data_IF_569913106751
#
_entry.id   IF_569913106751
#
_cell.length_a   1.000
_cell.length_b   1.000
_cell.length_c   1.000
_cell.angle_alpha   90.00
_cell.angle_beta   90.00
_cell.angle_gamma   90.00
#
_symmetry.space_group_name_H-M   'P 1'
#
loop_
_entity.id
_entity.type
_entity.pdbx_description
1 polymer ?
#
# COMPACT_ATOMS: atom_id res chain seq x y z
N UNK A 1 -5.38 -10.99 9.01
CA UNK A 1 -5.10 -11.41 10.14
C UNK A 1 -3.55 -11.80 10.41
N UNK A 2 -2.80 -10.42 11.14
CA UNK A 2 -1.27 -10.88 10.99
C UNK A 2 -1.09 -12.00 12.00
N UNK A 3 -0.42 -13.49 11.76
CA UNK A 3 0.12 -14.50 12.67
C UNK A 3 1.03 -14.02 13.51
N UNK A 4 1.07 -13.11 14.88
CA UNK A 4 2.73 -12.80 15.27
C UNK A 4 3.38 -14.32 15.58
N UNK A 5 4.36 -13.74 15.47
CA UNK A 5 5.63 -14.46 15.44
C UNK A 5 5.60 -15.59 14.01
N UNK A 6 5.33 -15.52 13.57
CA UNK A 6 5.04 -16.72 12.12
C UNK A 6 6.38 -16.59 11.56
N UNK A 7 6.88 -15.33 11.12
CA UNK A 7 7.86 -15.23 10.55
C UNK A 7 9.31 -15.53 11.49
N UNK A 8 9.30 -15.15 12.57
CA UNK A 8 10.25 -15.91 13.75
C UNK A 8 10.43 -17.30 13.88
N UNK A 9 9.38 -17.86 13.63
CA UNK A 9 8.90 -19.06 13.71
C UNK A 9 9.53 -20.07 12.53
N UNK A 10 9.42 -19.32 11.23
CA UNK A 10 9.75 -19.88 9.88
C UNK A 10 11.02 -19.97 9.37
N UNK A 11 11.60 -18.74 9.94
CA UNK A 11 13.38 -18.60 10.27
C UNK A 11 14.16 -19.28 11.50
N UNK A 12 13.55 -19.58 12.29
CA UNK A 12 14.11 -20.18 13.24
C UNK A 12 14.28 -22.15 12.56
N UNK A 13 13.62 -22.21 12.24
CA UNK A 13 12.81 -23.68 11.46
C UNK A 13 13.99 -23.56 9.71
N UNK A 14 14.12 -22.89 9.80
CA UNK A 14 14.97 -22.59 8.06
C UNK A 14 14.19 -22.74 6.61
N UNK A 15 13.14 -22.88 7.08
CA UNK A 15 11.69 -22.94 6.23
C UNK A 15 11.64 -21.40 5.17
N UNK A 16 12.25 -20.66 5.58
CA UNK A 16 12.22 -19.24 4.68
C UNK A 16 13.84 -19.64 3.84
N UNK A 17 13.15 -19.30 2.32
CA UNK A 17 14.29 -19.14 1.21
C UNK A 17 14.30 -17.52 0.59
N UNK A 18 15.20 -16.99 -0.11
CA UNK A 18 14.92 -15.79 -0.37
C UNK A 18 15.73 -16.78 -2.00
N UNK A 19 15.11 -15.93 -3.11
CA UNK A 19 15.28 -16.20 -4.84
C UNK A 19 15.46 -14.66 -5.27
N UNK A 20 15.88 -14.63 -6.58
CA UNK A 20 16.00 -13.08 -7.07
C UNK A 20 14.37 -13.59 -8.27
N UNK A 21 14.06 -12.04 -8.09
CA UNK A 21 12.81 -12.38 -8.39
C UNK A 21 12.77 -12.80 -10.14
N UNK A 22 13.54 -12.75 -10.61
CA UNK A 22 13.19 -13.74 -12.19
C UNK A 22 13.22 -15.15 -11.77
N UNK A 23 13.36 -15.58 -10.68
CA UNK A 23 12.38 -17.13 -10.65
C UNK A 23 11.41 -16.73 -10.98
N UNK A 24 10.40 -15.67 -11.04
CA UNK A 24 9.39 -15.66 -11.03
C UNK A 24 8.78 -15.24 -12.60
N UNK A 25 9.82 -15.03 -13.53
CA UNK A 25 9.47 -15.10 -14.94
C UNK A 25 8.51 -15.51 -15.76
N UNK A 26 7.84 -15.12 -16.37
CA UNK A 26 6.30 -15.30 -17.47
C UNK A 26 5.84 -15.84 -16.46
N UNK A 27 5.72 -15.50 -15.56
CA UNK A 27 4.19 -15.84 -13.75
C UNK A 27 3.25 -15.13 -13.93
N UNK A 28 2.12 -15.60 -13.14
CA UNK A 28 1.58 -14.01 -13.27
C UNK A 28 1.08 -13.87 -11.54
N UNK A 29 1.64 -12.60 -11.07
CA UNK A 29 1.69 -12.82 -9.81
C UNK A 29 0.55 -11.90 -9.14
N UNK A 30 0.02 -12.28 -7.77
CA UNK A 30 -1.19 -11.46 -7.31
C UNK A 30 -0.49 -11.03 -6.12
N UNK A 31 -0.71 -9.09 -5.81
CA UNK A 31 -0.16 -8.69 -5.13
C UNK A 31 -1.08 -8.26 -4.11
N UNK A 32 -1.55 -7.91 -3.00
CA UNK A 32 -2.01 -7.27 -2.47
C UNK A 32 -1.71 -5.78 -2.23
N UNK A 33 -2.48 -4.95 -2.56
CA UNK A 33 -2.58 -3.67 -3.26
C UNK A 33 -1.99 -2.82 -1.84
N UNK A 34 -3.27 -3.00 -0.75
CA UNK A 34 -3.17 -2.02 0.46
C UNK A 34 -1.66 -2.45 1.26
N UNK A 35 -0.91 -3.66 1.06
CA UNK A 35 0.56 -3.83 1.92
C UNK A 35 0.96 -3.37 0.79
N UNK A 36 1.32 -3.12 -0.34
CA UNK A 36 2.26 -2.56 -1.21
C UNK A 36 2.44 -1.23 -1.30
N UNK A 37 1.18 -0.83 -1.08
CA UNK A 37 1.20 0.97 -0.90
C UNK A 37 1.47 1.26 0.57
N UNK A 38 1.04 0.97 1.71
CA UNK A 38 1.87 0.98 2.68
C UNK A 38 3.00 0.95 3.23
N UNK A 39 3.58 -0.08 2.32
CA UNK A 39 5.28 -0.59 2.07
C UNK A 39 6.18 0.76 1.38
N UNK A 40 5.33 1.73 0.45
CA UNK A 40 5.87 2.21 0.03
C UNK A 40 5.82 4.15 0.46
N UNK A 41 4.92 4.21 1.24
CA UNK A 41 4.72 5.23 1.80
C UNK A 41 5.51 4.89 3.26
N UNK A 42 5.78 4.37 3.74
CA UNK A 42 6.20 3.93 5.10
C UNK A 42 7.83 3.78 4.80
N UNK A 43 8.43 3.46 3.99
CA UNK A 43 9.73 3.21 3.37
C UNK A 43 10.62 4.07 2.34
N UNK A 44 11.83 4.69 2.74
CA UNK A 44 12.71 5.01 1.60
C UNK A 44 12.50 3.74 0.02
N UNK A 45 12.48 4.71 -1.21
CA UNK A 45 13.11 5.97 -0.96
C UNK A 45 11.52 6.64 -1.49
N UNK A 46 10.24 6.50 -1.24
CA UNK A 46 9.35 7.03 -1.68
C UNK A 46 8.19 8.06 -0.54
N UNK A 47 9.06 7.25 0.79
CA UNK A 47 8.36 8.16 1.57
C UNK A 47 9.06 9.34 1.82
N UNK A 48 7.83 10.43 1.92
CA UNK A 48 8.02 11.75 2.38
C UNK A 48 8.00 11.97 3.58
N UNK A 49 8.98 12.31 4.04
CA UNK A 49 9.39 13.24 5.43
C UNK A 49 8.06 14.33 6.19
N UNK A 50 8.46 15.10 5.12
CA UNK A 50 7.41 16.37 5.21
C UNK A 50 6.19 16.65 4.53
N UNK A 51 5.41 14.98 4.43
CA UNK A 51 4.45 15.22 3.27
C UNK A 51 2.86 15.62 4.72
N UNK A 52 3.25 15.33 5.71
CA UNK A 52 2.16 16.15 6.61
C UNK A 52 2.37 17.92 7.13
N UNK A 53 2.96 18.41 6.34
CA UNK A 53 3.57 19.59 6.47
C UNK A 53 3.01 20.26 4.79
N UNK A 54 3.29 19.74 3.69
CA UNK A 54 2.77 19.83 2.27
C UNK A 54 1.48 19.69 2.21
N UNK A 55 0.82 18.54 3.01
CA UNK A 55 -0.49 17.97 2.56
C UNK A 55 -0.17 17.06 0.97
N UNK A 56 -1.54 16.64 0.89
CA UNK A 56 -1.88 16.04 -0.69
C UNK A 56 -1.19 14.85 -1.02
N UNK A 57 -0.69 14.36 -2.18
CA UNK A 57 -1.03 12.93 -2.81
C UNK A 57 0.63 12.93 -2.55
N UNK A 58 1.65 12.23 -2.20
CA UNK A 58 2.96 11.56 -2.25
C UNK A 58 3.52 11.58 -3.87
N UNK A 59 4.01 13.10 -3.86
CA UNK A 59 4.89 13.05 -5.32
C UNK A 59 5.31 11.96 -5.97
N UNK A 60 6.38 11.69 -5.33
CA UNK A 60 7.42 10.73 -5.33
C UNK A 60 6.73 8.90 -5.83
N UNK A 61 5.29 8.81 -5.32
CA UNK A 61 4.43 7.38 -5.15
C UNK A 61 4.10 7.31 -6.52
N UNK A 62 3.76 8.09 -7.60
CA UNK A 62 3.48 7.54 -9.20
C UNK A 62 4.86 7.20 -9.93
N UNK A 63 6.24 8.12 -9.65
CA UNK A 63 7.41 7.38 -10.38
C UNK A 63 8.00 6.30 -9.41
N UNK A 64 7.30 6.00 -8.35
CA UNK A 64 8.08 4.22 -7.67
C UNK A 64 7.48 3.40 -8.32
N UNK A 65 6.13 3.24 -8.23
CA UNK A 65 5.09 2.48 -8.96
C UNK A 65 5.05 1.87 -10.20
N UNK A 66 5.66 3.29 -11.22
CA UNK A 66 6.16 3.29 -12.57
C UNK A 66 7.34 2.42 -12.64
N UNK A 67 8.47 2.82 -11.64
CA UNK A 67 9.46 1.73 -11.77
C UNK A 67 9.28 0.20 -11.09
N UNK A 68 8.09 0.17 -10.29
CA UNK A 68 7.68 -1.27 -10.26
C UNK A 68 7.48 -1.84 -11.03
N UNK A 69 6.63 -1.31 -11.85
CA UNK A 69 5.96 -2.18 -13.12
C UNK A 69 6.88 -2.01 -14.18
N UNK A 70 8.36 -1.65 -14.42
CA UNK A 70 8.86 -1.43 -15.40
C UNK A 70 9.71 -3.20 -14.92
N UNK A 71 10.08 -2.71 -13.21
CA UNK A 71 10.88 -4.26 -13.47
C UNK A 71 9.91 -5.12 -13.08
N UNK A 72 9.25 -5.40 -12.99
CA UNK A 72 7.93 -6.54 -13.59
C UNK A 72 8.24 -7.12 -15.09
N UNK A 73 7.81 -5.88 -15.50
CA UNK A 73 7.47 -6.07 -17.13
C UNK A 73 8.85 -6.86 -17.87
N UNK A 74 9.84 -5.92 -17.17
CA UNK A 74 11.62 -6.62 -17.77
C UNK A 74 11.29 -8.08 -17.76
N UNK A 75 10.71 -8.86 -16.57
CA UNK A 75 11.13 -9.73 -16.05
C UNK A 75 9.90 -10.98 -16.90
N UNK A 76 8.68 -10.59 -17.35
CA UNK A 76 7.68 -10.54 -18.30
C UNK A 76 6.73 -11.22 -17.09
N UNK A 77 6.78 -10.98 -15.81
CA UNK A 77 6.18 -11.21 -14.42
C UNK A 77 4.16 -10.04 -15.19
N UNK A 78 3.56 -10.66 -14.94
CA UNK A 78 2.33 -10.06 -15.00
C UNK A 78 1.50 -9.85 -13.52
N UNK A 79 1.35 -8.94 -12.97
CA UNK A 79 1.09 -8.38 -12.01
C UNK A 79 -0.27 -8.20 -12.11
N UNK A 80 -1.23 -8.52 -10.68
CA UNK A 80 -2.42 -8.47 -10.31
C UNK A 80 -2.54 -7.68 -9.34
N UNK A 81 -3.10 -6.87 -8.78
CA UNK A 81 -3.41 -5.77 -7.83
C UNK A 81 -4.80 -5.94 -7.29
N UNK A 82 -4.84 -6.35 -5.97
CA UNK A 82 -5.84 -7.29 -5.51
C UNK A 82 -6.08 -6.09 -4.27
N UNK A 83 -7.17 -5.26 -4.47
CA UNK A 83 -7.59 -3.96 -3.47
C UNK A 83 -8.47 -4.56 -2.22
N UNK A 84 -8.38 -4.44 -1.12
CA UNK A 84 -9.70 -5.30 -0.61
C UNK A 84 -10.71 -3.74 -0.77
N UNK A 85 -11.81 -5.10 -0.58
CA UNK A 85 -13.31 -4.47 -0.45
C UNK A 85 -13.61 -4.30 0.86
N UNK A 86 -15.28 -5.15 1.35
CA UNK A 86 -15.97 -4.59 2.47
C UNK A 86 -15.48 -5.40 3.79
N UNK A 87 -15.59 -4.77 4.44
CA UNK A 87 -14.51 -5.37 5.82
C UNK A 87 -15.95 -6.11 6.80
N UNK A 88 -15.89 -7.48 6.97
CA UNK A 88 -16.61 -7.84 7.08
C UNK A 88 -17.23 -7.31 9.12
N UNK A 89 -17.88 -7.68 9.53
CA UNK A 89 -18.09 -7.19 10.66
C UNK A 89 -17.30 -6.21 11.60
N UNK A 90 -17.39 -4.92 10.64
CA UNK A 90 -17.31 -3.47 11.24
C UNK A 90 -18.40 -3.32 12.06
N UNK A 91 -18.25 -3.63 13.31
CA UNK A 91 -19.45 -3.10 14.09
C UNK A 91 -18.43 -2.08 14.88
N UNK A 92 -18.36 -1.02 14.81
CA UNK A 92 -17.29 0.03 15.46
C UNK A 92 -16.96 1.13 15.30
N UNK A 93 -16.97 2.19 15.80
CA UNK A 93 -16.58 3.51 15.36
C UNK A 93 -16.15 3.65 14.30
N UNK A 94 -16.00 4.92 13.70
CA UNK A 94 -14.88 4.85 11.98
C UNK A 94 -13.54 5.32 13.05
N UNK A 95 -12.78 4.55 13.23
CA UNK A 95 -11.57 4.19 13.53
C UNK A 95 -10.77 5.33 12.62
N UNK A 96 -10.99 5.37 11.50
CA UNK A 96 -10.57 6.75 10.53
C UNK A 96 -10.24 7.55 10.95
N UNK A 97 -11.43 8.07 11.46
CA UNK A 97 -11.76 9.95 12.41
C UNK A 97 -10.75 10.11 13.35
N UNK A 98 -10.57 8.85 14.29
CA UNK A 98 -9.88 9.37 15.61
C UNK A 98 -8.20 9.58 14.83
N UNK A 99 -7.96 8.76 14.03
CA UNK A 99 -6.31 8.48 13.63
C UNK A 99 -5.97 9.74 12.66
N UNK A 100 -7.46 10.36 12.17
CA UNK A 100 -7.25 11.64 11.37
C UNK A 100 -7.34 12.99 12.66
N UNK A 101 -7.88 12.39 13.17
CA UNK A 101 -8.20 13.60 14.08
C UNK A 101 -6.05 13.66 14.80
N UNK A 102 -6.04 12.40 15.21
CA UNK A 102 -4.58 12.29 15.95
C UNK A 102 -3.73 13.19 14.99
N UNK A 103 -3.41 12.39 13.44
CA UNK A 103 -2.77 13.32 12.23
C UNK A 103 -2.76 14.68 12.77
N UNK A 104 -4.02 15.48 12.15
CA UNK A 104 -4.31 16.76 12.66
C UNK A 104 -3.87 17.61 13.54
N UNK A 105 -3.77 16.99 14.94
CA UNK A 105 -3.05 17.40 16.38
C UNK A 105 -1.70 17.32 16.24
N UNK A 106 -0.90 16.21 15.89
CA UNK A 106 0.12 15.96 15.69
C UNK A 106 0.59 17.00 14.48
N UNK A 107 0.68 17.28 13.17
CA UNK A 107 0.71 18.53 12.63
C UNK A 107 0.79 19.80 13.15
N UNK A 108 -0.32 19.97 13.96
CA UNK A 108 -0.25 21.36 14.65
C UNK A 108 0.87 21.78 15.24
N UNK A 109 0.95 20.78 16.32
CA UNK A 109 2.05 20.62 17.31
C UNK A 109 3.52 20.81 16.08
N UNK A 110 3.71 20.21 15.56
CA UNK A 110 5.01 20.41 14.67
C UNK A 110 5.08 21.68 13.73
N UNK A 111 3.59 22.50 13.21
CA UNK A 111 4.35 23.83 13.00
C UNK A 111 4.10 24.54 14.54
N UNK A 112 3.80 24.67 15.77
CA UNK A 112 4.29 25.39 16.74
C UNK A 112 5.63 24.91 16.80
N UNK A 113 6.21 23.95 16.49
CA UNK A 113 7.76 23.67 17.27
C UNK A 113 8.34 24.08 16.37
N UNK A 114 8.27 24.10 15.08
CA UNK A 114 8.53 24.73 13.99
C UNK A 114 9.56 26.29 14.03
N UNK A 115 7.79 27.24 14.51
CA UNK A 115 7.49 28.54 14.55
C UNK A 115 8.67 28.87 15.83
N UNK A 116 8.61 27.84 17.14
CA UNK A 116 9.44 28.38 18.22
C UNK A 116 10.81 27.95 17.91
N UNK A 117 11.36 27.73 16.55
CA UNK A 117 12.95 27.45 16.11
C UNK A 117 12.84 26.01 16.50
N UNK A 118 12.63 25.08 17.11
CA UNK A 118 13.09 23.65 16.96
C UNK A 118 12.36 22.58 15.87
N UNK A 119 13.11 23.01 14.68
CA UNK A 119 13.39 22.45 13.45
C UNK A 119 13.47 21.00 13.04
N UNK A 120 14.66 20.29 13.83
CA UNK A 120 14.58 18.77 14.31
C UNK A 120 13.45 18.27 14.84
N UNK A 121 12.88 18.76 16.07
CA UNK A 121 11.57 18.48 16.75
C UNK A 121 10.43 18.21 15.84
N UNK A 122 10.46 19.72 15.14
CA UNK A 122 9.04 19.48 14.30
C UNK A 122 9.38 18.70 13.34
N UNK A 123 10.41 18.44 12.45
CA UNK A 123 10.65 17.17 11.33
C UNK A 123 10.14 15.79 12.00
N UNK A 124 10.55 15.59 13.49
CA UNK A 124 10.40 14.03 13.86
C UNK A 124 8.73 14.13 13.88
N UNK A 125 7.77 15.60 14.29
CA UNK A 125 6.89 15.14 14.14
C UNK A 125 6.10 14.80 12.72
N UNK A 126 6.35 15.68 11.78
CA UNK A 126 6.13 15.67 10.20
C UNK A 126 6.10 13.94 9.76
N UNK A 127 7.57 13.92 10.58
CA UNK A 127 7.46 12.46 9.36
C UNK A 127 6.48 10.96 10.64
N UNK A 128 6.06 11.57 11.38
CA UNK A 128 5.27 10.72 11.77
C UNK A 128 3.93 10.37 11.02
N UNK A 129 2.32 10.79 11.42
CA UNK A 129 0.96 10.77 10.75
C UNK A 129 1.34 11.64 9.82
N UNK A 130 1.43 11.59 8.91
CA UNK A 130 0.98 11.86 7.39
C UNK A 130 -0.47 12.00 7.05
N UNK A 131 -1.62 11.47 7.98
CA UNK A 131 -3.40 11.92 7.87
C UNK A 131 -4.03 11.93 6.60
N UNK A 132 -3.13 11.05 5.32
CA UNK A 132 -3.29 10.41 4.40
C UNK A 132 -4.52 9.94 4.29
N UNK A 133 -5.74 10.10 3.57
CA UNK A 133 -6.61 9.60 3.22
C UNK A 133 -6.47 8.37 2.36
N UNK A 134 -6.92 6.93 2.60
CA UNK A 134 -6.78 5.82 2.09
C UNK A 134 -7.04 5.89 0.80
N UNK A 135 -8.49 6.12 0.69
CA UNK A 135 -9.22 6.59 0.05
C UNK A 135 -8.63 7.08 -1.44
N UNK A 136 -8.09 7.84 -1.33
CA UNK A 136 -7.40 9.53 -2.03
C UNK A 136 -6.62 8.60 -2.42
N UNK A 137 -5.40 7.78 -1.88
CA UNK A 137 -4.54 7.20 -2.36
C UNK A 137 -4.87 6.34 -2.94
N UNK A 138 -5.60 5.73 -2.57
CA UNK A 138 -6.46 4.56 -4.04
C UNK A 138 -6.84 5.15 -5.61
N UNK A 139 -7.56 6.61 -5.09
CA UNK A 139 -8.10 6.89 -6.65
C UNK A 139 -7.06 7.31 -7.65
N UNK A 140 -5.84 8.09 -6.59
CA UNK A 140 -4.91 8.03 -7.55
C UNK A 140 -4.11 7.04 -8.25
N UNK A 141 -3.81 5.86 -7.80
CA UNK A 141 -3.10 4.33 -7.88
C UNK A 141 -3.94 3.68 -8.89
N UNK A 142 -5.44 3.77 -9.07
CA UNK A 142 -6.33 2.81 -9.87
C UNK A 142 -6.43 3.84 -10.97
N UNK A 143 -6.04 5.18 -11.02
CA UNK A 143 -5.80 6.43 -12.37
C UNK A 143 -4.58 5.75 -12.98
N UNK A 144 -3.61 5.42 -12.67
CA UNK A 144 -2.06 5.08 -12.64
C UNK A 144 -2.43 3.81 -13.69
N UNK A 145 -2.96 2.76 -12.86
CA UNK A 145 -3.39 1.09 -13.65
C UNK A 145 -4.26 1.40 -14.70
N UNK A 146 -4.91 2.04 -14.84
CA UNK A 146 -6.46 2.58 -15.81
C UNK A 146 -5.21 2.85 -16.80
N UNK A 147 -4.55 3.86 -16.91
CA UNK A 147 -3.84 4.40 -18.24
C UNK A 147 -2.55 3.70 -18.85
N UNK A 148 -2.48 2.70 -17.45
CA UNK A 148 -0.97 1.86 -17.71
C UNK A 148 -1.27 0.04 -17.76
N UNK A 149 -2.88 -0.34 -18.25
CA UNK A 149 -3.40 -1.00 -18.55
C UNK A 149 -2.78 -2.56 -17.45
N UNK A 150 -2.59 -1.57 -16.43
CA UNK A 150 -2.12 -2.85 -15.36
C UNK A 150 -3.21 -3.47 -14.72
N UNK A 151 -3.61 -4.68 -14.58
CA UNK A 151 -4.43 -5.49 -14.04
C UNK A 151 -5.22 -5.36 -12.16
N UNK A 152 -5.82 -4.94 -12.09
CA UNK A 152 -6.39 -4.78 -10.64
C UNK A 152 -7.54 -5.40 -10.85
N UNK A 153 -8.31 -5.95 -9.33
CA UNK A 153 -9.43 -6.47 -8.98
C UNK A 153 -9.92 -5.79 -7.44
N UNK A 154 -11.19 -5.68 -7.28
CA UNK A 154 -11.48 -5.07 -5.73
C UNK A 154 -12.15 -6.54 -5.32
N UNK A 155 -11.62 -7.01 -4.15
CA UNK A 155 -11.91 -8.31 -3.15
C UNK A 155 -13.10 -7.79 -2.77
N UNK A 156 -14.45 -8.75 -2.62
CA UNK A 156 -15.41 -8.65 -2.32
C UNK A 156 -15.58 -7.85 -0.39
N UNK A 157 -14.68 -8.79 -0.33
CA UNK A 157 -14.13 -8.29 1.14
C UNK A 157 -12.63 -8.71 1.26
N UNK A 158 -11.74 -9.11 1.95
CA UNK A 158 -10.79 -9.13 2.77
C UNK A 158 -9.63 -9.68 1.36
N UNK A 159 -8.41 -8.96 1.32
CA UNK A 159 -7.55 -9.54 -0.17
C UNK A 159 -6.98 -10.53 -0.21
N UNK A 160 -6.50 -11.20 0.72
CA UNK A 160 -5.78 -12.25 1.11
C UNK A 160 -6.88 -13.63 1.03
N UNK A 161 -8.21 -13.59 0.95
CA UNK A 161 -9.17 -14.56 0.67
C UNK A 161 -9.10 -15.10 -0.71
N UNK A 162 -8.87 -13.60 -1.70
CA UNK A 162 -9.40 -13.22 -2.91
C UNK A 162 -7.86 -13.87 -3.24
N UNK A 163 -6.34 -13.43 -2.60
CA UNK A 163 -5.45 -14.98 -3.61
C UNK A 163 -5.45 -16.18 -3.49
N UNK A 164 -5.89 -16.17 -2.37
CA UNK A 164 -6.45 -18.04 -2.33
C UNK A 164 -7.20 -18.74 -3.49
N UNK A 165 -8.20 -17.95 -3.59
CA UNK A 165 -9.32 -18.02 -4.71
C UNK A 165 -9.20 -17.97 -6.14
N UNK A 166 -7.74 -17.12 -6.18
CA UNK A 166 -7.35 -16.88 -7.62
C UNK A 166 -6.76 -18.33 -8.01
N UNK A 167 -7.42 -18.84 -9.42
CA UNK A 167 -6.20 -20.08 -9.49
C UNK A 167 -5.33 -19.90 -10.17
N UNK A 168 -4.23 -20.94 -9.79
CA UNK A 168 -2.77 -20.60 -10.32
C UNK A 168 -2.23 -21.01 -12.49
N UNK A 169 -3.93 -20.92 -12.78
CA UNK A 169 -3.93 -20.85 -14.22
C UNK A 169 -5.57 -20.35 -14.77
N UNK A 170 -6.10 -19.42 -14.48
CA UNK A 170 -7.08 -19.17 -15.32
C UNK A 170 -6.96 -17.40 -15.16
N UNK A 171 -7.38 -16.80 -16.32
CA UNK A 171 -7.72 -15.32 -16.68
C UNK A 171 -8.57 -15.27 -15.60
N UNK A 172 -8.97 -13.82 -14.52
CA UNK A 172 -9.61 -14.12 -13.88
C UNK A 172 -11.32 -13.29 -14.32
N UNK A 173 -12.15 -14.15 -13.87
CA UNK A 173 -13.30 -13.77 -14.32
C UNK A 173 -13.84 -12.57 -14.32
N UNK A 174 -13.67 -12.19 -15.33
CA UNK A 174 -14.57 -10.61 -15.44
C UNK A 174 -16.22 -10.71 -14.94
N UNK A 175 -16.05 -10.25 -13.65
CA UNK A 175 -17.37 -9.65 -13.46
C UNK A 175 -17.81 -8.79 -14.05
N UNK A 176 -18.77 -9.53 -15.16
CA UNK A 176 -19.06 -8.10 -16.44
C UNK A 176 -19.77 -7.28 -15.74
N UNK A 177 -19.58 -6.51 -14.78
CA UNK A 177 -20.81 -5.18 -14.73
C UNK A 177 -20.76 -4.25 -15.94
N UNK A 178 -21.40 -5.44 -17.18
CA UNK A 178 -22.62 -4.51 -17.71
C UNK A 178 -23.22 -3.74 -17.05
N UNK A 179 -23.17 -2.10 -17.18
CA UNK A 179 -24.29 -1.22 -16.96
C UNK A 179 -25.88 -2.01 -17.55
#
# INVERSE_FOLDING_TARGET
MPIKHLENYLSERKHLQTHPLSVLSDSRLGIDASYYLNLLTENPPSREPLLAATGGLPLALTQRIESDLRALEKLRIKPVFVFPGLIPNKRGKPQNHVEHQDACRDRQNAWTKYEGGQEDAATRLFEGRNGLAQWDLWRMVLRIFRHRNVEFIIAPYVAWAQHTYMPSSGPPTRCSTRT
#
